data_IF_951396679564
#
_entry.id   IF_951396679564
#
_cell.length_a   1.000
_cell.length_b   1.000
_cell.length_c   1.000
_cell.angle_alpha   90.00
_cell.angle_beta   90.00
_cell.angle_gamma   90.00
#
_symmetry.space_group_name_H-M   'P 1'
#
loop_
_entity.id
_entity.type
_entity.pdbx_description
1 polymer ?
#
# COMPACT_ATOMS: atom_id res chain seq x y z
N UNK A 1 -73.71 47.77 -0.59
CA UNK A 1 -73.45 46.04 -0.28
C UNK A 1 -73.07 45.33 -0.88
N UNK A 2 -73.06 45.18 -2.31
CA UNK A 2 -72.75 44.14 -3.00
C UNK A 2 -71.00 44.25 -3.02
N UNK A 3 -70.64 45.27 -2.89
CA UNK A 3 -68.84 45.08 -3.14
C UNK A 3 -68.12 44.88 -1.95
N UNK A 4 -68.81 44.61 -0.64
CA UNK A 4 -68.49 44.18 0.09
C UNK A 4 -68.18 42.73 0.18
N UNK A 5 -69.19 42.20 0.15
CA UNK A 5 -69.52 40.75 0.06
C UNK A 5 -68.38 39.97 -1.17
N UNK A 6 -67.93 40.96 -2.09
CA UNK A 6 -67.36 40.09 -2.96
C UNK A 6 -65.99 40.02 -2.31
N UNK A 7 -65.29 41.56 -1.63
CA UNK A 7 -63.86 41.51 -0.78
C UNK A 7 -63.92 39.87 0.52
N UNK A 8 -64.85 40.06 1.07
CA UNK A 8 -65.26 39.23 2.28
C UNK A 8 -64.79 37.50 1.75
N UNK A 9 -65.18 37.07 0.62
CA UNK A 9 -65.56 36.37 -0.10
C UNK A 9 -63.62 35.70 -0.76
N UNK A 10 -63.37 36.77 -1.18
CA UNK A 10 -62.03 36.67 -1.88
C UNK A 10 -61.23 36.63 -0.77
N UNK A 11 -61.58 36.97 0.08
CA UNK A 11 -60.20 36.60 1.41
C UNK A 11 -60.35 35.57 1.86
N UNK A 12 -61.59 35.01 2.30
CA UNK A 12 -62.01 33.59 2.76
C UNK A 12 -61.63 32.23 1.87
N UNK A 13 -61.82 32.66 0.31
CA UNK A 13 -61.03 31.73 -0.80
C UNK A 13 -59.42 31.57 -0.67
N UNK A 14 -58.77 32.87 -0.38
CA UNK A 14 -57.39 33.13 0.01
C UNK A 14 -57.40 32.35 1.45
N UNK A 15 -57.37 32.83 2.23
CA UNK A 15 -57.36 31.78 3.50
C UNK A 15 -57.29 30.20 3.21
N UNK A 16 -58.81 29.82 2.21
CA UNK A 16 -58.42 28.59 2.15
C UNK A 16 -57.20 27.83 1.08
N UNK A 17 -56.90 28.89 0.53
CA UNK A 17 -56.05 28.38 -0.30
C UNK A 17 -54.47 28.47 0.54
N UNK A 18 -54.02 29.25 1.49
CA UNK A 18 -53.17 29.26 2.20
C UNK A 18 -53.25 28.19 3.15
N UNK A 19 -54.40 27.79 3.84
CA UNK A 19 -54.75 25.97 4.64
C UNK A 19 -53.92 24.91 3.52
N UNK A 20 -54.53 25.09 2.87
CA UNK A 20 -54.51 23.79 1.47
C UNK A 20 -52.88 23.57 1.40
N UNK A 21 -51.99 24.54 0.79
CA UNK A 21 -50.95 24.91 0.84
C UNK A 21 -49.90 24.64 1.92
N UNK A 22 -50.44 24.69 3.46
CA UNK A 22 -49.63 24.81 4.61
C UNK A 22 -49.96 23.62 4.91
N UNK A 23 -51.31 22.59 4.82
CA UNK A 23 -51.53 21.09 4.29
C UNK A 23 -50.49 20.21 3.65
N UNK A 24 -50.55 20.65 2.34
CA UNK A 24 -49.64 20.02 1.88
C UNK A 24 -48.21 20.11 1.90
N UNK A 25 -47.64 21.17 2.35
CA UNK A 25 -46.42 21.59 2.90
C UNK A 25 -45.79 20.44 3.96
N UNK A 26 -46.99 20.67 4.95
CA UNK A 26 -46.91 19.43 5.92
C UNK A 26 -47.03 18.10 6.05
N UNK A 27 -47.63 17.67 5.05
CA UNK A 27 -47.42 16.43 4.39
C UNK A 27 -46.40 15.94 3.69
N UNK A 28 -45.99 16.61 2.67
CA UNK A 28 -44.38 16.62 2.09
C UNK A 28 -43.61 16.90 3.36
N UNK A 29 -43.16 17.62 4.67
CA UNK A 29 -42.59 16.86 5.29
C UNK A 29 -42.06 15.98 6.53
N UNK A 30 -43.70 15.14 6.26
CA UNK A 30 -44.40 14.16 7.33
C UNK A 30 -43.51 12.73 6.77
N UNK A 31 -43.22 12.83 5.47
CA UNK A 31 -42.88 12.19 4.36
C UNK A 31 -41.38 11.63 4.23
N UNK A 32 -40.46 12.09 4.60
CA UNK A 32 -39.38 12.19 4.91
C UNK A 32 -38.00 11.46 5.21
N UNK A 33 -38.01 10.92 6.53
CA UNK A 33 -37.48 9.96 7.12
C UNK A 33 -37.01 9.08 6.03
N UNK A 34 -35.73 9.37 5.09
CA UNK A 34 -35.65 7.89 4.50
C UNK A 34 -34.42 7.08 5.17
N UNK A 35 -35.45 5.74 5.58
CA UNK A 35 -35.23 4.76 6.33
C UNK A 35 -34.27 4.20 5.76
N UNK A 36 -32.53 4.25 6.05
CA UNK A 36 -31.47 3.60 5.43
C UNK A 36 -30.81 2.11 6.38
N UNK A 37 -31.14 1.05 6.18
CA UNK A 37 -30.20 -0.10 6.63
C UNK A 37 -28.86 -0.22 6.83
N UNK A 38 -28.04 -0.20 7.85
CA UNK A 38 -27.29 -0.55 7.83
C UNK A 38 -26.55 -1.42 8.61
N UNK A 39 -25.05 -1.76 7.89
CA UNK A 39 -24.63 -3.23 8.11
C UNK A 39 -24.30 -3.30 10.16
N UNK A 40 -25.29 -3.85 10.75
CA UNK A 40 -24.95 -4.35 12.37
C UNK A 40 -23.92 -4.83 12.51
N UNK A 41 -22.82 -4.61 13.74
CA UNK A 41 -21.80 -4.78 14.34
C UNK A 41 -22.18 -6.44 14.81
N UNK A 42 -21.47 -7.25 14.70
CA UNK A 42 -21.31 -8.46 15.59
C UNK A 42 -20.56 -8.42 17.01
N UNK A 43 -21.72 -8.64 17.58
CA UNK A 43 -21.37 -9.25 19.36
C UNK A 43 -19.88 -9.95 19.66
N UNK A 44 -19.42 -10.73 18.83
CA UNK A 44 -18.70 -11.70 18.85
C UNK A 44 -17.22 -12.03 17.52
N UNK A 45 -16.28 -11.83 17.91
CA UNK A 45 -15.33 -12.17 16.71
C UNK A 45 -15.55 -13.23 16.10
N UNK A 46 -14.99 -12.92 14.74
CA UNK A 46 -15.14 -13.66 13.34
C UNK A 46 -14.91 -15.28 13.80
N UNK A 47 -13.41 -15.44 14.91
CA UNK A 47 -13.05 -16.85 14.97
C UNK A 47 -13.57 -17.15 16.32
N UNK A 48 -14.94 -16.78 16.84
CA UNK A 48 -15.64 -17.07 18.08
C UNK A 48 -16.18 -18.75 17.64
N UNK A 49 -16.30 -18.81 16.72
CA UNK A 49 -17.86 -20.20 16.10
C UNK A 49 -16.21 -20.64 15.38
N UNK A 50 -15.34 -21.09 15.33
CA UNK A 50 -14.55 -22.25 14.94
C UNK A 50 -14.68 -23.41 14.89
N UNK A 51 -15.16 -23.57 16.22
CA UNK A 51 -15.64 -25.34 16.30
C UNK A 51 -16.78 -25.38 15.22
N UNK A 52 -17.92 -24.95 14.88
CA UNK A 52 -18.94 -24.96 13.92
C UNK A 52 -18.60 -24.46 12.60
N UNK A 53 -18.34 -23.05 12.68
CA UNK A 53 -17.72 -22.35 11.28
C UNK A 53 -16.30 -21.48 11.22
N UNK A 54 -16.19 -21.65 10.38
CA UNK A 54 -14.30 -21.26 9.72
C UNK A 54 -14.66 -19.94 10.19
N UNK A 55 -14.06 -19.19 10.49
CA UNK A 55 -14.34 -17.28 10.63
C UNK A 55 -13.95 -16.58 9.48
N UNK A 56 -13.32 -17.20 9.13
CA UNK A 56 -13.08 -17.11 7.07
C UNK A 56 -14.26 -16.74 6.85
N UNK A 57 -15.48 -17.80 6.77
CA UNK A 57 -16.66 -17.99 6.16
C UNK A 57 -17.68 -16.86 7.15
N UNK A 58 -17.15 -16.78 8.50
CA UNK A 58 -17.88 -15.96 9.13
C UNK A 58 -17.71 -14.65 8.85
N UNK A 59 -16.70 -14.39 8.28
CA UNK A 59 -16.06 -12.81 7.89
C UNK A 59 -16.72 -12.57 6.48
N UNK A 60 -16.71 -13.45 5.37
CA UNK A 60 -17.01 -13.57 4.22
C UNK A 60 -18.72 -13.31 4.11
N UNK A 61 -19.41 -14.04 5.27
CA UNK A 61 -20.93 -13.76 5.27
C UNK A 61 -21.20 -12.97 5.81
N UNK A 62 -20.76 -12.06 6.74
CA UNK A 62 -21.00 -11.18 7.20
C UNK A 62 -20.90 -9.54 6.58
N UNK A 63 -19.32 -9.47 6.05
CA UNK A 63 -18.79 -8.47 5.21
C UNK A 63 -19.06 -8.28 3.66
N UNK A 64 -19.52 -9.49 3.10
CA UNK A 64 -19.99 -9.42 1.81
C UNK A 64 -21.58 -9.53 1.71
N UNK A 65 -21.80 -11.04 1.87
CA UNK A 65 -23.23 -11.01 1.77
C UNK A 65 -24.29 -10.26 2.75
N UNK A 66 -24.05 -10.13 3.72
CA UNK A 66 -25.21 -9.17 4.45
C UNK A 66 -24.82 -7.56 3.79
N UNK A 67 -23.90 -7.27 3.75
CA UNK A 67 -23.70 -6.31 2.94
C UNK A 67 -24.06 -5.73 1.79
N UNK A 68 -24.34 -6.77 1.05
CA UNK A 68 -24.53 -6.82 -0.59
C UNK A 68 -25.94 -6.77 -0.07
N UNK A 69 -27.08 -7.50 0.76
CA UNK A 69 -28.20 -7.48 1.11
C UNK A 69 -28.54 -6.25 1.36
N UNK A 70 -27.92 -5.36 2.24
CA UNK A 70 -28.20 -3.99 3.02
C UNK A 70 -28.13 -3.39 1.34
N UNK A 71 -27.00 -3.20 0.63
CA UNK A 71 -26.89 -2.43 -0.23
C UNK A 71 -27.96 -2.26 -1.58
N UNK A 72 -28.16 -3.39 -1.82
CA UNK A 72 -29.25 -4.01 -2.55
C UNK A 72 -30.46 -3.52 -1.98
N UNK A 73 -30.57 -3.60 -1.04
CA UNK A 73 -32.23 -3.15 -0.50
C UNK A 73 -32.57 -1.97 -0.34
N UNK A 74 -31.54 -0.80 0.61
CA UNK A 74 -31.65 0.58 0.05
C UNK A 74 -31.62 0.90 -0.95
N UNK A 75 -30.99 0.64 -2.04
CA UNK A 75 -30.86 1.07 -3.39
C UNK A 75 -32.32 0.69 -4.49
N UNK A 76 -33.45 -0.32 -3.86
CA UNK A 76 -34.28 -0.61 -4.30
C UNK A 76 -35.17 -0.09 -3.80
N UNK A 77 -35.43 0.76 -2.58
CA UNK A 77 -36.35 1.28 -1.52
C UNK A 77 -35.79 3.02 -2.62
N UNK A 78 -34.81 3.80 -2.53
CA UNK A 78 -34.56 4.50 -3.11
C UNK A 78 -35.51 4.85 -4.64
N UNK A 79 -35.03 3.40 -5.95
CA UNK A 79 -36.13 3.12 -6.66
C UNK A 79 -37.42 3.11 -6.60
N UNK A 80 -38.20 3.19 -5.59
CA UNK A 80 -39.48 2.65 -5.26
C UNK A 80 -40.07 3.76 -4.85
N UNK A 81 -39.18 4.83 -3.86
CA UNK A 81 -39.71 6.21 -3.99
C UNK A 81 -39.58 7.10 -5.10
N UNK A 82 -38.36 7.10 -5.89
CA UNK A 82 -38.61 7.79 -7.23
C UNK A 82 -39.67 7.34 -7.90
N UNK A 83 -40.20 5.68 -8.16
CA UNK A 83 -41.26 5.27 -9.41
C UNK A 83 -42.47 6.33 -8.50
N UNK A 84 -42.78 5.94 -7.38
CA UNK A 84 -44.24 6.40 -6.24
C UNK A 84 -44.02 7.58 -6.65
N UNK A 85 -43.03 8.67 -6.62
CA UNK A 85 -42.77 10.49 -6.77
C UNK A 85 -43.14 10.63 -8.41
N UNK A 86 -43.18 9.60 -9.74
CA UNK A 86 -43.24 9.71 -10.66
C UNK A 86 -44.65 8.79 -11.16
N UNK A 87 -44.82 8.13 -10.30
CA UNK A 87 -46.54 7.88 -10.50
C UNK A 87 -46.68 6.16 -11.81
N UNK A 88 -45.31 5.49 -11.58
CA UNK A 88 -45.02 4.57 -12.33
C UNK A 88 -45.41 2.93 -12.14
N UNK A 89 -46.75 2.79 -11.93
CA UNK A 89 -47.13 1.39 -11.36
C UNK A 89 -46.48 0.21 -11.57
N UNK A 90 -45.44 0.23 -12.78
CA UNK A 90 -44.74 -0.91 -13.31
C UNK A 90 -43.77 -1.45 -12.83
N UNK A 91 -42.75 -0.08 -12.37
CA UNK A 91 -41.99 -0.22 -11.55
C UNK A 91 -41.82 -0.39 -10.09
N UNK A 92 -42.85 0.05 -9.71
CA UNK A 92 -43.31 -0.14 -8.68
C UNK A 92 -43.61 -2.18 -8.18
N UNK A 93 -44.32 -2.58 -9.26
CA UNK A 93 -44.34 -3.66 -8.99
C UNK A 93 -43.32 -4.49 -9.03
N UNK A 94 -42.11 -4.23 -10.13
CA UNK A 94 -40.67 -5.03 -10.27
C UNK A 94 -39.83 -4.69 -8.71
N UNK A 95 -39.98 -4.00 -8.40
CA UNK A 95 -39.41 -3.70 -7.48
C UNK A 95 -39.66 -4.28 -5.98
N UNK A 96 -41.02 -5.08 -5.83
CA UNK A 96 -41.66 -5.86 -4.63
C UNK A 96 -40.76 -6.69 -4.69
N UNK A 97 -40.46 -7.42 -5.58
CA UNK A 97 -39.47 -8.73 -5.38
C UNK A 97 -38.25 -8.75 -5.06
N UNK A 98 -37.56 -7.97 -5.50
CA UNK A 98 -36.15 -7.49 -4.90
C UNK A 98 -36.23 -6.81 -3.33
N UNK A 99 -36.74 -5.93 -3.24
CA UNK A 99 -37.51 -5.72 -1.80
C UNK A 99 -37.44 -6.35 -0.86
N UNK A 100 -38.08 -7.56 -0.99
CA UNK A 100 -38.75 -8.80 -0.54
C UNK A 100 -37.48 -9.31 -0.17
N UNK A 101 -36.73 -10.17 -1.37
CA UNK A 101 -35.57 -10.83 -1.10
C UNK A 101 -34.55 -10.79 -0.47
N UNK A 102 -34.32 -9.20 -0.60
CA UNK A 102 -32.93 -8.66 -0.32
C UNK A 102 -33.42 -8.15 1.55
N UNK A 103 -34.67 -7.97 1.68
CA UNK A 103 -35.05 -7.79 3.22
C UNK A 103 -35.20 -8.75 3.64
N UNK A 104 -35.45 -10.01 3.45
CA UNK A 104 -35.49 -11.63 3.99
C UNK A 104 -33.91 -12.13 4.39
N UNK A 105 -33.45 -11.66 2.89
CA UNK A 105 -31.63 -12.11 3.16
C UNK A 105 -31.29 -11.27 4.15
N UNK A 106 -31.57 -9.63 4.18
CA UNK A 106 -31.09 -9.26 5.71
C UNK A 106 -31.45 -9.81 7.02
N UNK A 107 -32.70 -10.04 7.30
CA UNK A 107 -33.46 -10.75 8.44
C UNK A 107 -32.98 -11.78 8.52
N UNK A 108 -32.72 -12.68 7.91
CA UNK A 108 -32.23 -14.14 7.72
C UNK A 108 -30.69 -14.27 8.19
N UNK A 109 -30.01 -13.02 7.65
CA UNK A 109 -28.58 -13.15 8.24
C UNK A 109 -28.00 -12.42 9.43
N UNK A 110 -29.13 -11.27 10.27
CA UNK A 110 -29.20 -10.82 10.84
C UNK A 110 -30.01 -11.70 12.53
N UNK A 111 -30.34 -12.93 12.38
CA UNK A 111 -30.69 -14.22 12.72
C UNK A 111 -30.03 -15.48 13.07
N UNK A 112 -28.75 -15.17 12.08
CA UNK A 112 -28.21 -16.49 12.05
C UNK A 112 -27.42 -16.89 13.52
N UNK A 113 -27.72 -16.35 14.23
CA UNK A 113 -27.71 -16.37 15.65
C UNK A 113 -28.64 -17.74 16.44
N UNK A 114 -29.38 -18.20 15.73
CA UNK A 114 -30.10 -19.00 16.86
C UNK A 114 -31.03 -20.02 15.63
N UNK A 115 -31.18 -20.35 14.29
CA UNK A 115 -32.17 -21.28 13.85
C UNK A 115 -31.69 -21.10 12.42
N UNK A 116 -31.22 -22.71 12.26
CA UNK A 116 -30.88 -23.46 11.37
C UNK A 116 -32.20 -24.48 11.12
N UNK A 117 -33.38 -23.74 10.37
CA UNK A 117 -33.96 -25.22 9.47
C UNK A 117 -34.86 -24.70 8.54
N UNK A 118 -34.32 -25.51 7.11
CA UNK A 118 -35.73 -25.93 6.42
C UNK A 118 -36.59 -24.79 5.75
N UNK A 119 -36.03 -24.42 4.73
CA UNK A 119 -36.80 -23.18 3.56
C UNK A 119 -37.64 -24.51 2.49
N UNK A 120 -39.16 -24.98 2.96
CA UNK A 120 -39.74 -25.96 1.87
C UNK A 120 -39.95 -24.89 0.51
N UNK A 121 -39.52 -25.37 -0.30
CA UNK A 121 -40.13 -24.36 -2.11
C UNK A 121 -41.78 -25.21 -2.11
N UNK A 122 -42.43 -24.18 -2.44
CA UNK A 122 -43.86 -24.27 -3.22
C UNK A 122 -43.66 -24.66 -4.17
N UNK A 123 -43.72 -24.48 -5.49
CA UNK A 123 -43.87 -24.35 -6.69
C UNK A 123 -45.17 -24.01 -7.13
N UNK A 124 -44.90 -22.84 -7.85
CA UNK A 124 -45.63 -22.17 -8.48
C UNK A 124 -45.88 -22.54 -9.75
N UNK A 125 -47.09 -22.94 -10.24
CA UNK A 125 -46.84 -23.76 -11.75
C UNK A 125 -47.60 -22.20 -12.71
N UNK A 126 -46.49 -21.85 -13.76
CA UNK A 126 -47.22 -20.95 -14.51
C UNK A 126 -46.51 -21.73 -15.96
N UNK A 127 -48.25 -21.46 -16.42
CA UNK A 127 -48.15 -22.00 -17.78
C UNK A 127 -47.80 -21.49 -19.04
N UNK A 128 -46.55 -20.86 -19.45
CA UNK A 128 -45.85 -20.95 -20.52
C UNK A 128 -45.18 -22.52 -20.72
N UNK A 129 -44.97 -22.36 -22.08
CA UNK A 129 -44.81 -23.70 -22.73
C UNK A 129 -43.45 -24.04 -22.05
N UNK A 130 -42.97 -25.36 -21.91
CA UNK A 130 -41.76 -25.75 -20.66
C UNK A 130 -40.85 -25.26 -21.81
N UNK A 131 -41.01 -25.69 -23.33
CA UNK A 131 -39.42 -25.76 -24.40
C UNK A 131 -39.25 -24.08 -24.03
N UNK A 132 -40.03 -22.77 -23.96
CA UNK A 132 -39.89 -21.73 -24.39
C UNK A 132 -38.37 -21.51 -22.99
N UNK A 133 -38.92 -22.02 -21.89
CA UNK A 133 -38.31 -21.60 -20.89
C UNK A 133 -36.67 -22.39 -20.69
N UNK A 134 -36.97 -23.96 -21.22
CA UNK A 134 -35.85 -25.21 -21.40
C UNK A 134 -34.94 -24.20 -21.92
N UNK A 135 -35.10 -23.41 -23.50
CA UNK A 135 -34.55 -22.81 -24.26
C UNK A 135 -33.76 -21.71 -23.40
N UNK A 136 -34.46 -20.58 -22.93
CA UNK A 136 -33.82 -19.53 -22.13
C UNK A 136 -32.81 -20.06 -21.01
N UNK A 137 -33.09 -21.09 -20.34
CA UNK A 137 -32.03 -21.74 -19.59
C UNK A 137 -31.00 -22.02 -20.22
N UNK A 138 -30.96 -23.02 -21.18
CA UNK A 138 -30.02 -23.11 -22.10
C UNK A 138 -29.47 -22.14 -22.56
N UNK A 139 -29.52 -20.91 -23.22
CA UNK A 139 -29.39 -19.65 -23.77
C UNK A 139 -28.23 -18.70 -22.33
N UNK A 140 -28.96 -19.70 -21.31
CA UNK A 140 -28.21 -18.68 -20.55
C UNK A 140 -27.27 -19.07 -19.44
N UNK A 141 -27.38 -20.78 -19.62
CA UNK A 141 -26.17 -21.76 -19.33
C UNK A 141 -25.07 -21.48 -20.30
N UNK A 142 -24.95 -21.70 -21.41
CA UNK A 142 -24.28 -21.05 -22.74
C UNK A 142 -23.39 -19.83 -22.22
N UNK A 143 -24.59 -18.34 -22.14
CA UNK A 143 -23.80 -17.29 -21.74
C UNK A 143 -22.79 -17.30 -21.07
N UNK A 144 -23.65 -17.68 -19.59
CA UNK A 144 -22.29 -18.32 -18.07
C UNK A 144 -20.96 -18.50 -18.73
N UNK A 145 -21.42 -20.26 -19.47
CA UNK A 145 -20.02 -20.83 -19.98
C UNK A 145 -18.95 -19.75 -20.99
N UNK A 146 -19.66 -18.88 -21.45
CA UNK A 146 -18.67 -18.32 -22.15
C UNK A 146 -18.29 -16.98 -21.61
N UNK A 147 -18.91 -16.37 -20.48
CA UNK A 147 -18.29 -15.45 -19.96
C UNK A 147 -17.07 -15.87 -19.15
N UNK A 148 -17.50 -17.16 -18.24
CA UNK A 148 -16.75 -17.68 -16.61
C UNK A 148 -15.59 -18.10 -17.90
N UNK A 149 -15.16 -18.77 -18.98
CA UNK A 149 -14.17 -19.36 -20.00
C UNK A 149 -13.23 -17.52 -20.49
N UNK A 150 -14.48 -16.72 -20.77
CA UNK A 150 -13.49 -15.26 -20.93
C UNK A 150 -12.98 -15.27 -19.64
N UNK A 151 -13.47 -15.06 -18.24
CA UNK A 151 -12.94 -14.16 -17.39
C UNK A 151 -11.69 -15.39 -17.30
N UNK A 152 -11.58 -16.80 -16.89
CA UNK A 152 -10.46 -17.59 -16.62
C UNK A 152 -9.75 -17.38 -17.66
N UNK A 153 -10.15 -17.22 -18.65
CA UNK A 153 -8.65 -16.19 -19.76
C UNK A 153 -7.88 -14.99 -19.64
N UNK A 154 -9.14 -14.05 -18.90
CA UNK A 154 -8.27 -12.54 -18.38
C UNK A 154 -7.93 -12.68 -17.32
N UNK A 155 -8.52 -13.77 -16.27
CA UNK A 155 -7.44 -13.93 -14.98
C UNK A 155 -6.32 -14.71 -15.28
N UNK A 156 -6.10 -15.63 -16.27
CA UNK A 156 -4.42 -16.11 -16.66
C UNK A 156 -3.55 -15.38 -17.52
N UNK A 157 -4.19 -14.51 -17.95
CA UNK A 157 -3.52 -13.17 -18.52
C UNK A 157 -3.22 -11.88 -18.09
N UNK A 158 -3.71 -12.30 -16.76
CA UNK A 158 -3.17 -11.14 -15.96
C UNK A 158 -1.98 -11.50 -14.95
N UNK A 159 -2.41 -12.86 -14.66
CA UNK A 159 -1.34 -13.86 -13.75
C UNK A 159 0.22 -13.56 -14.86
N UNK A 160 -0.01 -14.51 -16.06
CA UNK A 160 0.93 -13.88 -17.17
C UNK A 160 1.79 -13.00 -16.72
N UNK A 161 0.97 -11.46 -17.41
CA UNK A 161 1.40 -10.21 -17.43
C UNK A 161 2.51 -10.11 -15.79
N UNK A 162 1.94 -10.04 -14.67
CA UNK A 162 2.65 -10.11 -13.46
C UNK A 162 3.89 -10.61 -13.23
N UNK A 163 3.86 -12.00 -14.34
CA UNK A 163 5.38 -12.99 -14.14
C UNK A 163 5.68 -12.20 -15.04
N UNK A 164 6.03 -11.80 -15.96
CA UNK A 164 6.51 -11.06 -17.07
C UNK A 164 7.09 -10.30 -16.70
N UNK A 165 6.27 -9.25 -15.68
CA UNK A 165 6.62 -7.79 -15.44
C UNK A 165 7.96 -8.17 -13.94
N UNK A 166 7.70 -8.99 -13.43
CA UNK A 166 8.61 -9.39 -12.28
C UNK A 166 9.76 -10.65 -12.89
N UNK A 167 9.56 -10.84 -14.10
CA UNK A 167 10.91 -11.10 -15.08
C UNK A 167 11.49 -10.36 -15.69
N UNK A 168 11.29 -9.42 -15.85
CA UNK A 168 11.36 -8.01 -16.36
C UNK A 168 12.36 -7.42 -15.27
N UNK A 169 12.02 -7.11 -14.04
CA UNK A 169 12.32 -6.70 -12.63
C UNK A 169 13.59 -7.20 -12.39
N UNK A 170 13.46 -8.35 -12.49
CA UNK A 170 14.61 -9.20 -12.34
C UNK A 170 15.60 -9.14 -13.16
N UNK A 171 15.82 -9.15 -14.16
CA UNK A 171 17.03 -8.80 -15.16
C UNK A 171 17.20 -7.50 -15.41
N UNK A 172 16.11 -6.03 -15.18
CA UNK A 172 16.99 -4.94 -15.05
C UNK A 172 17.51 -5.23 -13.80
N UNK A 173 16.99 -5.31 -12.27
CA UNK A 173 17.89 -5.23 -11.50
C UNK A 173 19.50 -6.51 -11.82
N UNK A 174 19.42 -7.36 -12.17
CA UNK A 174 20.34 -8.19 -12.29
C UNK A 174 21.60 -7.15 -13.38
N UNK A 175 20.84 -6.24 -14.26
CA UNK A 175 22.14 -5.48 -14.96
C UNK A 175 22.47 -4.50 -14.35
N UNK A 176 21.65 -3.88 -13.54
CA UNK A 176 22.28 -2.71 -12.31
C UNK A 176 23.21 -3.35 -11.69
N UNK A 177 22.97 -4.42 -11.39
CA UNK A 177 23.89 -5.02 -10.18
C UNK A 177 25.24 -5.25 -11.14
N UNK A 178 25.40 -5.62 -11.96
CA UNK A 178 26.33 -5.82 -12.81
C UNK A 178 27.02 -4.47 -13.18
N UNK A 179 26.25 -3.72 -13.84
CA UNK A 179 26.82 -2.23 -14.08
C UNK A 179 27.58 -1.96 -12.42
N UNK A 180 27.00 -1.62 -11.46
CA UNK A 180 27.68 -1.69 -10.09
C UNK A 180 28.77 -2.19 -9.96
N UNK A 181 29.31 -3.68 -9.99
CA UNK A 181 30.02 -4.37 -10.27
C UNK A 181 30.95 -3.18 -10.88
N UNK A 182 31.08 -3.52 -11.79
CA UNK A 182 31.99 -2.74 -13.28
C UNK A 182 32.26 -1.10 -12.60
N UNK A 183 31.42 -0.70 -11.95
CA UNK A 183 32.18 0.62 -11.77
C UNK A 183 32.54 1.08 -10.28
N UNK A 184 32.37 -0.45 -9.54
CA UNK A 184 33.55 -0.61 -8.31
C UNK A 184 34.86 -0.89 -8.58
N UNK A 185 34.80 -1.53 -9.55
CA UNK A 185 35.80 -2.37 -9.98
C UNK A 185 36.62 -0.89 -10.70
N UNK A 186 36.33 -0.58 -11.58
CA UNK A 186 36.94 0.98 -11.98
C UNK A 186 37.05 2.00 -10.91
N UNK A 187 36.80 2.00 -10.23
CA UNK A 187 36.66 3.02 -8.56
C UNK A 187 37.69 3.05 -7.73
N UNK A 188 38.04 1.44 -8.07
CA UNK A 188 38.88 -0.12 -6.93
C UNK A 188 40.19 0.90 -7.64
N UNK A 189 39.94 0.41 -8.84
CA UNK A 189 41.65 0.68 -10.04
C UNK A 189 42.16 1.89 -9.72
N UNK A 190 41.34 2.81 -9.69
CA UNK A 190 41.37 4.69 -9.77
C UNK A 190 41.93 4.97 -8.14
N UNK A 191 42.01 4.48 -7.55
CA UNK A 191 41.88 4.32 -5.85
C UNK A 191 43.50 3.82 -5.84
N UNK A 192 43.49 2.76 -6.33
CA UNK A 192 44.98 2.44 -6.49
C UNK A 192 46.36 2.96 -6.79
N UNK A 193 45.71 3.29 -7.76
CA UNK A 193 46.48 4.22 -8.93
C UNK A 193 46.77 5.36 -8.18
N UNK A 194 45.72 5.98 -7.34
CA UNK A 194 46.55 7.77 -6.66
C UNK A 194 46.82 7.18 -5.30
N UNK A 195 46.51 5.78 -4.75
CA UNK A 195 47.35 5.38 -3.43
C UNK A 195 48.41 5.51 -3.48
N UNK A 196 49.19 4.61 -4.84
CA UNK A 196 50.03 4.90 -5.68
C UNK A 196 51.10 5.99 -5.42
N UNK A 197 50.19 7.01 -6.21
CA UNK A 197 51.09 7.96 -5.97
C UNK A 197 51.47 9.02 -4.73
N UNK A 198 50.30 8.80 -4.13
CA UNK A 198 50.35 9.18 -2.79
C UNK A 198 51.53 8.88 -2.00
N UNK A 199 51.93 7.11 -2.06
CA UNK A 199 53.08 7.00 -0.99
C UNK A 199 54.62 7.62 -2.25
N UNK A 200 54.29 7.71 -3.28
CA UNK A 200 55.48 8.07 -4.03
C UNK A 200 55.62 9.54 -3.02
N UNK A 201 54.79 10.39 -3.01
CA UNK A 201 55.48 11.99 -2.35
C UNK A 201 55.25 11.73 -1.12
N UNK A 202 54.84 10.83 -0.13
CA UNK A 202 55.63 10.99 0.68
C UNK A 202 56.85 10.20 0.89
N UNK A 203 57.23 9.56 0.27
CA UNK A 203 58.43 9.04 0.15
C UNK A 203 59.23 10.32 -0.10
N UNK A 204 59.33 11.41 -1.13
CA UNK A 204 59.51 12.33 -1.54
C UNK A 204 59.65 13.40 -0.43
N UNK A 205 58.79 13.54 0.11
CA UNK A 205 58.47 14.06 2.19
C UNK A 205 59.80 13.78 2.54
N UNK A 206 59.14 12.75 2.69
CA UNK A 206 60.57 12.02 3.87
C UNK A 206 62.05 12.19 3.27
N UNK A 207 62.40 12.01 2.24
CA UNK A 207 63.53 12.34 1.46
C UNK A 207 64.25 13.98 1.73
N UNK A 208 63.30 14.69 1.21
CA UNK A 208 63.47 16.48 1.34
C UNK A 208 63.65 17.11 2.93
N UNK A 209 62.64 15.95 3.95
CA UNK A 209 62.85 16.55 5.33
C UNK A 209 64.15 15.93 6.18
N UNK A 210 64.62 14.81 5.24
CA UNK A 210 66.25 14.35 5.50
C UNK A 210 67.34 15.51 5.50
N UNK A 211 66.88 15.56 4.14
CA UNK A 211 67.87 16.10 3.45
C UNK A 211 68.10 17.78 4.27
N UNK A 212 66.86 18.46 4.36
CA UNK A 212 66.66 19.58 5.45
C UNK A 212 67.57 19.38 6.98
N UNK A 213 67.11 18.55 7.57
CA UNK A 213 67.23 18.19 8.86
C UNK A 213 69.13 17.99 8.83
N UNK A 214 69.87 17.61 8.17
CA UNK A 214 70.94 17.26 7.96
C UNK A 214 72.06 18.53 7.10
N UNK A 215 71.21 19.17 6.64
CA UNK A 215 71.38 20.56 6.38
C UNK A 215 71.56 21.34 7.84
N UNK A 216 70.79 21.42 8.35
CA UNK A 216 70.93 22.26 9.90
C UNK A 216 71.53 21.59 10.84
N UNK A 217 71.56 20.31 10.96
CA UNK A 217 72.54 19.68 11.95
C UNK A 217 74.06 20.55 11.51
N UNK A 218 74.61 20.49 10.22
CA UNK A 218 75.56 20.94 9.68
C UNK A 218 75.67 22.61 10.16
N UNK A 219 74.61 23.37 10.04
CA UNK A 219 74.63 24.69 10.42
C UNK A 219 74.82 24.63 12.01
N UNK A 220 74.19 24.17 12.73
CA UNK A 220 74.62 23.71 14.16
C UNK A 220 76.20 23.80 14.35
N UNK A 221 76.27 22.71 13.81
CA UNK A 221 78.04 22.35 13.46
C UNK A 221 78.95 23.82 13.78
N UNK A 222 78.28 24.23 12.48
CA UNK A 222 79.26 25.62 12.20
C UNK A 222 78.99 26.72 13.26
N UNK A 223 77.47 26.51 13.65
CA UNK A 223 77.60 27.69 15.03
C UNK A 223 77.91 27.78 16.19
N UNK A 224 78.38 26.11 16.71
CA UNK A 224 79.14 25.48 18.30
C UNK A 224 79.81 26.84 18.79
N UNK A 225 79.33 27.54 19.39
CA UNK A 225 80.50 28.18 20.38
C UNK A 225 82.01 27.69 20.59
N UNK A 226 82.87 28.57 19.85
CA UNK A 226 84.32 28.05 20.22
C UNK A 226 84.20 28.35 21.82
N UNK A 227 84.27 27.20 22.66
CA UNK A 227 83.96 27.03 24.27
C UNK A 227 86.16 27.15 24.28
N UNK A 228 86.91 28.12 24.63
CA UNK A 228 88.02 28.59 25.06
C UNK A 228 88.14 27.61 26.35
N UNK A 229 88.25 26.75 26.49
CA UNK A 229 88.65 25.83 27.92
C UNK A 229 88.02 25.02 28.59
N UNK A 230 88.76 23.71 28.93
CA UNK A 230 88.05 22.75 30.06
C UNK A 230 87.07 23.16 30.93
N UNK A 231 86.42 22.20 31.17
CA UNK A 231 85.15 21.82 32.53
C UNK A 231 84.70 20.55 32.14
N UNK A 232 84.55 19.75 33.23
CA UNK A 232 83.67 18.72 34.28
C UNK A 232 82.27 18.29 34.17
N UNK A 233 82.32 17.08 34.13
CA UNK A 233 80.72 16.75 34.38
C UNK A 233 79.63 17.44 34.79
N UNK A 234 78.70 16.66 33.70
CA UNK A 234 76.70 16.12 34.40
C UNK A 234 75.56 16.92 33.82
N UNK A 235 74.95 16.36 33.44
CA UNK A 235 73.18 16.19 33.20
C UNK A 235 73.00 16.63 32.00
N UNK A 236 72.08 15.93 31.65
CA UNK A 236 70.90 15.80 31.20
C UNK A 236 69.81 16.80 30.40
N UNK A 237 69.60 17.02 29.91
CA UNK A 237 68.43 17.55 28.90
C UNK A 237 68.12 16.98 27.91
N UNK A 238 66.87 16.08 27.30
CA UNK A 238 66.15 15.70 27.02
C UNK A 238 65.67 16.53 25.97
N UNK A 239 65.81 16.38 24.19
CA UNK A 239 65.09 17.10 23.54
C UNK A 239 64.88 16.39 22.31
N UNK A 240 63.34 15.93 21.60
CA UNK A 240 62.67 16.20 22.03
C UNK A 240 61.62 16.43 20.78
N UNK A 241 60.92 15.61 20.50
CA UNK A 241 60.12 15.61 18.72
C UNK A 241 60.54 16.01 17.68
N UNK A 242 60.32 14.88 16.81
CA UNK A 242 60.85 14.80 15.29
C UNK A 242 60.26 13.59 14.87
N UNK A 243 60.57 12.08 15.63
CA UNK A 243 61.07 10.82 14.67
C UNK A 243 59.18 9.91 14.96
N UNK A 244 58.77 10.27 16.03
CA UNK A 244 57.49 9.84 16.91
C UNK A 244 56.29 10.00 15.98
N UNK A 245 56.23 10.57 15.25
CA UNK A 245 55.39 11.46 14.38
C UNK A 245 55.61 10.93 12.96
N UNK A 246 56.22 10.65 12.13
CA UNK A 246 57.02 10.07 10.86
C UNK A 246 56.86 8.12 11.37
N UNK A 247 56.87 7.75 12.08
CA UNK A 247 57.45 6.31 12.87
C UNK A 247 55.40 5.79 12.96
N UNK A 248 54.57 6.47 13.54
CA UNK A 248 53.68 6.07 13.75
C UNK A 248 52.52 6.19 12.72
N UNK A 249 52.91 7.41 11.70
CA UNK A 249 52.26 7.32 10.39
C UNK A 249 52.99 6.29 9.36
N UNK A 250 54.12 6.18 9.71
CA UNK A 250 54.51 5.09 8.32
C UNK A 250 54.39 3.70 9.04
N UNK A 251 53.75 3.18 10.35
CA UNK A 251 53.33 1.91 10.69
C UNK A 251 51.46 1.87 10.73
N UNK A 252 51.15 2.69 10.42
CA UNK A 252 49.47 2.91 9.91
C UNK A 252 49.17 2.17 9.15
N UNK A 253 50.23 2.83 7.90
CA UNK A 253 50.14 2.39 6.28
C UNK A 253 50.53 0.75 6.50
N UNK A 254 51.34 0.30 7.13
CA UNK A 254 51.48 -0.95 6.93
C UNK A 254 49.98 -2.26 7.49
N UNK A 255 49.42 -1.29 8.48
CA UNK A 255 48.33 -2.04 8.96
C UNK A 255 47.30 -1.80 8.39
N UNK A 256 46.93 -1.05 7.31
CA UNK A 256 45.62 -0.87 6.73
C UNK A 256 46.03 -1.91 5.10
N UNK A 257 47.23 -2.16 5.17
CA UNK A 257 47.76 -2.71 3.96
C UNK A 257 47.24 -4.39 4.40
N UNK A 258 46.86 -4.99 5.78
CA UNK A 258 46.76 -6.27 6.06
C UNK A 258 45.45 -6.53 6.69
N UNK A 259 45.11 -5.25 6.83
CA UNK A 259 43.29 -5.17 7.09
C UNK A 259 42.38 -5.58 5.73
N UNK A 260 42.76 -4.73 4.83
CA UNK A 260 42.23 -5.10 3.46
C UNK A 260 42.52 -6.47 2.48
N UNK A 261 42.38 -7.26 3.10
CA UNK A 261 43.22 -8.74 2.19
C UNK A 261 41.07 -8.57 1.36
N UNK A 262 40.98 -8.43 0.28
CA UNK A 262 39.78 -9.23 -0.29
C UNK A 262 39.39 -10.63 -0.01
N UNK A 263 38.58 -10.83 0.65
CA UNK A 263 37.79 -11.97 0.73
C UNK A 263 37.83 -12.20 -0.35
N UNK A 264 39.03 -13.00 -1.03
CA UNK A 264 39.09 -13.82 -2.48
C UNK A 264 37.35 -15.16 -2.16
N UNK A 265 36.44 -15.17 -1.80
CA UNK A 265 35.73 -16.26 -1.61
C UNK A 265 35.75 -16.85 -3.20
N UNK A 266 36.67 -18.02 -3.49
CA UNK A 266 37.25 -18.41 -4.94
C UNK A 266 35.78 -19.11 -5.75
N UNK A 267 35.91 -18.30 -6.81
CA UNK A 267 34.73 -18.69 -7.47
C UNK A 267 34.22 -19.76 -8.15
N UNK A 268 34.74 -21.51 -7.66
CA UNK A 268 34.74 -22.49 -7.48
C UNK A 268 34.35 -23.08 -6.69
N UNK A 269 33.22 -22.51 -5.94
CA UNK A 269 32.53 -23.14 -5.10
C UNK A 269 30.59 -23.49 -4.76
N UNK A 270 30.45 -22.84 -6.30
CA UNK A 270 28.75 -23.15 -6.61
C UNK A 270 28.94 -23.61 -8.04
N UNK A 271 29.25 -24.71 -8.04
CA UNK A 271 28.90 -25.82 -8.96
C UNK A 271 27.17 -26.72 -8.23
N UNK A 272 26.34 -26.26 -8.31
CA UNK A 272 25.02 -27.48 -8.62
C UNK A 272 23.99 -27.07 -9.59
#
# INVERSE_FOLDING_TARGET
MVTSQIWDRKSEVQGTIGNIKRRKAKAEEASGSKITFTLPDLSYDYGALESAISGEIMQLHHQKHHRTYITNYNKAIEQLDDAITKGDASTVVKFQSTIKFNGEGILMASSSGTTTSSGGSYPIQNSGSDEDLQQLMDQRRKKRMISNRESARRSRKRKQKHLDDLKSQLNQLRNENNQIISSVSITTQHYISVEAENSVLRAQVAELSHRLQSLNEMIAFMYQPVDTGCRFEDEQYGSGGGTEFVDEFMNNSLSYLYANQPIMASADMIQY
#
